data_IF_518518507876
#
_entry.id   IF_518518507876
#
_cell.length_a   1.000
_cell.length_b   1.000
_cell.length_c   1.000
_cell.angle_alpha   90.00
_cell.angle_beta   90.00
_cell.angle_gamma   90.00
#
_symmetry.space_group_name_H-M   'P 1'
#
loop_
_entity.id
_entity.type
_entity.pdbx_description
1 polymer ?
#
# COMPACT_ATOMS: atom_id res chain seq x y z
N UNK A 1 -19.18 17.59 -20.56
CA UNK A 1 -19.34 15.92 -20.07
C UNK A 1 -18.17 15.23 -19.59
N UNK A 2 -18.18 15.31 -18.30
CA UNK A 2 -17.50 14.70 -16.73
C UNK A 2 -17.63 13.36 -17.46
N UNK A 3 -15.71 12.91 -18.37
CA UNK A 3 -16.17 11.42 -18.77
C UNK A 3 -15.14 10.90 -17.13
N UNK A 4 -16.17 9.59 -17.11
CA UNK A 4 -15.92 8.83 -15.61
C UNK A 4 -15.01 7.90 -15.46
N UNK A 5 -14.00 8.77 -14.46
CA UNK A 5 -12.44 8.05 -14.61
C UNK A 5 -12.82 6.45 -14.59
N UNK A 6 -11.52 6.10 -15.18
CA UNK A 6 -11.06 4.53 -14.66
C UNK A 6 -10.95 3.87 -13.96
N UNK A 7 -11.32 3.00 -13.35
CA UNK A 7 -10.86 2.29 -12.03
C UNK A 7 -9.37 2.56 -11.62
N UNK A 8 -8.59 2.38 -12.66
CA UNK A 8 -6.73 2.14 -12.14
C UNK A 8 -6.47 3.98 -11.48
N UNK A 9 -7.28 4.79 -12.40
CA UNK A 9 -7.32 6.08 -12.03
C UNK A 9 -8.11 6.66 -10.50
N UNK A 10 -9.02 5.76 -10.32
CA UNK A 10 -9.91 6.16 -9.02
C UNK A 10 -8.75 5.79 -7.98
N UNK A 11 -8.74 4.20 -8.26
CA UNK A 11 -7.84 3.98 -7.18
C UNK A 11 -6.41 4.53 -6.73
N UNK A 12 -5.50 4.88 -7.72
CA UNK A 12 -4.27 5.80 -7.43
C UNK A 12 -4.92 7.22 -6.78
N UNK A 13 -5.73 7.92 -7.38
CA UNK A 13 -6.06 8.93 -6.54
C UNK A 13 -6.91 8.98 -4.59
N UNK A 14 -7.40 7.37 -4.99
CA UNK A 14 -7.74 7.04 -3.24
C UNK A 14 -6.73 6.77 -2.98
N UNK A 15 -5.82 5.87 -3.44
CA UNK A 15 -4.45 5.26 -2.86
C UNK A 15 -3.49 6.58 -2.31
N UNK A 16 -3.29 7.71 -3.31
CA UNK A 16 -2.68 9.22 -2.63
C UNK A 16 -3.50 9.63 -1.34
N UNK A 17 -4.89 9.37 -1.23
CA UNK A 17 -5.78 10.23 -0.17
C UNK A 17 -5.44 9.45 0.65
N UNK A 18 -5.61 7.76 0.84
CA UNK A 18 -5.58 7.09 1.94
C UNK A 18 -4.20 6.89 2.78
N UNK A 19 -3.21 6.92 1.99
CA UNK A 19 -1.68 7.00 2.06
C UNK A 19 -0.85 7.77 2.22
N UNK A 20 -1.83 8.96 2.59
CA UNK A 20 -1.16 10.39 2.90
C UNK A 20 -0.31 10.64 3.58
N UNK A 21 -0.91 9.71 5.05
CA UNK A 21 -0.22 9.63 6.17
C UNK A 21 1.26 9.15 6.13
N UNK A 22 1.61 8.70 5.03
CA UNK A 22 3.29 8.26 4.68
C UNK A 22 4.02 9.31 4.73
N UNK A 23 3.34 10.27 4.04
CA UNK A 23 3.84 11.60 3.80
C UNK A 23 3.95 12.68 5.21
N UNK A 24 2.90 12.97 5.65
CA UNK A 24 2.66 13.58 6.53
C UNK A 24 3.11 13.15 7.94
N UNK A 25 3.53 11.96 8.23
CA UNK A 25 3.73 11.78 9.88
C UNK A 25 4.63 10.64 9.59
N UNK A 26 5.85 9.84 8.44
CA UNK A 26 6.09 8.48 8.80
C UNK A 26 7.60 8.96 7.56
N UNK A 27 7.57 10.41 7.43
CA UNK A 27 8.88 10.60 6.36
C UNK A 27 8.85 10.33 5.04
N UNK A 28 8.36 9.66 4.38
CA UNK A 28 8.29 9.03 3.01
C UNK A 28 7.76 10.35 1.86
N UNK A 29 9.11 10.44 0.81
CA UNK A 29 8.90 11.47 -0.16
C UNK A 29 7.16 11.09 -0.80
N UNK A 30 6.75 11.79 -1.60
CA UNK A 30 5.91 12.17 -2.13
C UNK A 30 5.49 11.24 -3.39
N UNK A 31 4.35 10.52 -3.75
CA UNK A 31 4.02 8.76 -3.74
C UNK A 31 4.58 9.34 -5.56
N UNK A 32 5.60 8.45 -6.30
CA UNK A 32 5.54 8.35 -7.66
C UNK A 32 4.44 7.20 -8.40
N UNK A 33 4.09 7.44 -9.47
CA UNK A 33 3.66 6.63 -10.08
C UNK A 33 4.53 5.53 -11.10
N UNK A 34 3.73 4.37 -10.73
CA UNK A 34 4.85 3.26 -11.65
C UNK A 34 3.24 2.43 -11.95
N UNK A 35 3.58 1.60 -13.12
CA UNK A 35 2.48 0.52 -13.36
C UNK A 35 1.61 -0.35 -12.13
N UNK A 36 0.31 -0.20 -12.75
CA UNK A 36 -0.63 -0.43 -11.70
C UNK A 36 -0.62 0.47 -10.02
N UNK A 37 0.28 0.94 -10.03
CA UNK A 37 -0.06 1.74 -8.71
C UNK A 37 0.93 3.18 -8.50
N UNK A 38 1.37 2.42 -6.97
CA UNK A 38 1.95 3.81 -6.39
C UNK A 38 3.16 3.65 -5.38
N UNK A 39 4.66 3.95 -5.74
CA UNK A 39 5.82 3.88 -4.77
C UNK A 39 5.97 4.97 -3.97
N UNK A 40 6.57 4.60 -2.63
CA UNK A 40 6.47 5.35 -1.53
C UNK A 40 7.79 4.83 -1.05
N UNK A 41 8.87 6.28 -1.27
CA UNK A 41 10.36 6.15 -0.11
C UNK A 41 10.72 6.78 0.78
N UNK A 42 11.39 6.05 1.71
CA UNK A 42 12.20 7.01 2.98
C UNK A 42 13.18 5.86 2.67
N UNK A 43 14.40 6.73 3.64
CA UNK A 43 15.23 6.19 3.88
C UNK A 43 15.81 4.76 3.82
N UNK A 44 15.15 3.78 4.71
CA UNK A 44 15.51 2.81 5.27
C UNK A 44 13.62 1.43 4.67
N UNK A 45 13.00 2.72 4.30
CA UNK A 45 12.34 1.41 3.47
C UNK A 45 10.79 2.47 2.56
N UNK A 46 11.13 1.26 1.24
CA UNK A 46 10.16 1.46 0.20
C UNK A 46 8.89 0.62 0.41
N UNK A 47 7.36 1.33 0.24
CA UNK A 47 6.35 0.68 0.14
C UNK A 47 5.41 1.10 -1.06
N UNK A 48 5.34 -0.10 -2.02
CA UNK A 48 4.54 -0.29 -3.01
C UNK A 48 3.09 -0.75 -2.68
N UNK A 49 2.28 -0.09 -3.09
CA UNK A 49 0.59 -0.31 -3.60
C UNK A 49 0.18 -0.29 -5.10
N UNK A 50 -0.42 -1.00 -4.84
CA UNK A 50 -0.91 -2.16 -6.65
C UNK A 50 -2.46 -1.93 -6.64
N UNK A 51 -2.80 -2.26 -7.71
CA UNK A 51 -4.15 -2.60 -8.20
C UNK A 51 -3.59 -3.40 -9.62
N UNK A 52 -4.09 -4.73 -9.49
CA UNK A 52 -4.70 -5.77 -10.54
C UNK A 52 -5.97 -5.44 -10.81
N UNK A 53 -5.87 -5.30 -12.15
CA UNK A 53 -7.45 -5.52 -12.77
C UNK A 53 -7.94 -7.14 -13.22
N UNK A 54 -8.88 -7.42 -13.00
CA UNK A 54 -9.18 -9.18 -13.68
C UNK A 54 -10.44 -9.48 -13.04
N UNK A 55 -10.95 -10.20 -13.44
CA UNK A 55 -12.43 -10.91 -13.05
C UNK A 55 -12.45 -10.82 -11.51
N UNK A 56 -11.68 -10.76 -10.50
CA UNK A 56 -11.54 -10.37 -9.49
C UNK A 56 -10.16 -9.34 -9.60
N UNK A 57 -10.34 -7.91 -9.15
CA UNK A 57 -9.39 -6.74 -8.82
C UNK A 57 -8.49 -7.60 -7.16
N UNK A 58 -7.52 -7.49 -7.43
CA UNK A 58 -6.71 -7.22 -5.68
C UNK A 58 -5.97 -5.89 -5.73
N UNK A 59 -6.21 -5.33 -4.42
CA UNK A 59 -4.90 -4.44 -3.73
C UNK A 59 -4.48 -4.90 -3.64
N UNK A 60 -2.73 -4.82 -3.58
CA UNK A 60 -1.54 -5.20 -3.03
C UNK A 60 -0.95 -4.20 -2.14
N UNK A 61 -0.41 -4.63 -1.04
CA UNK A 61 0.84 -3.56 -0.64
C UNK A 61 2.19 -4.36 -0.07
N UNK A 62 3.25 -3.87 -0.66
CA UNK A 62 4.40 -4.66 -0.28
C UNK A 62 5.56 -3.50 0.19
N UNK A 63 6.24 -4.35 1.41
CA UNK A 63 7.14 -3.37 2.10
C UNK A 63 8.53 -3.84 2.12
N UNK A 64 9.42 -3.42 1.33
CA UNK A 64 11.18 -3.28 0.54
C UNK A 64 11.98 -2.61 1.56
N UNK A 65 12.69 -3.36 2.42
CA UNK A 65 13.75 -2.65 3.23
C UNK A 65 14.72 -2.47 2.47
N UNK A 66 15.34 -1.05 2.84
CA UNK A 66 16.32 -0.29 2.09
C UNK A 66 17.70 0.22 2.82
N UNK A 67 18.65 -0.81 2.41
CA UNK A 67 20.08 -0.60 2.99
C UNK A 67 20.61 1.19 2.47
N UNK A 68 21.46 2.19 3.68
CA UNK A 68 22.02 2.94 3.05
C UNK A 68 22.70 3.18 2.12
N UNK A 69 22.84 2.19 1.37
CA UNK A 69 23.35 2.48 -0.18
C UNK A 69 22.50 2.38 -1.50
N UNK A 70 21.26 2.30 -0.74
CA UNK A 70 20.03 2.06 -2.10
C UNK A 70 19.71 0.82 -2.12
N UNK A 71 20.70 -0.50 -1.75
CA UNK A 71 20.03 -1.66 -2.52
C UNK A 71 18.91 -2.23 -1.43
N UNK A 72 17.88 -2.62 -1.92
CA UNK A 72 17.29 -3.29 -1.70
C UNK A 72 17.01 -4.30 -1.38
N UNK A 73 16.35 -4.85 0.07
CA UNK A 73 16.49 -6.08 0.72
C UNK A 73 15.21 -6.98 -0.03
N UNK A 74 15.04 -8.01 1.10
CA UNK A 74 14.31 -9.05 0.95
C UNK A 74 12.82 -8.12 1.42
N UNK A 75 11.69 -8.01 0.12
CA UNK A 75 10.55 -7.39 0.62
C UNK A 75 9.42 -8.45 1.12
N UNK A 76 8.42 -8.21 1.74
CA UNK A 76 7.37 -8.99 2.29
C UNK A 76 5.97 -7.99 2.09
N UNK A 77 4.97 -9.45 1.95
CA UNK A 77 3.28 -8.55 1.61
C UNK A 77 2.98 -8.18 3.07
N UNK A 78 2.14 -7.08 3.17
CA UNK A 78 1.45 -6.04 4.25
C UNK A 78 0.96 -6.93 5.45
N UNK A 79 -0.20 -8.17 4.50
CA UNK A 79 -0.58 -9.46 5.69
C UNK A 79 0.20 -9.89 5.79
N UNK A 80 1.20 -10.65 5.77
CA UNK A 80 2.42 -11.63 6.39
C UNK A 80 3.09 -10.96 7.38
N UNK A 81 3.48 -9.52 6.69
CA UNK A 81 4.36 -8.75 7.87
C UNK A 81 3.07 -8.42 9.38
N UNK A 82 1.62 -8.12 8.74
CA UNK A 82 0.45 -7.61 9.56
C UNK A 82 0.26 -8.90 10.86
N UNK A 83 0.26 -9.77 10.22
CA UNK A 83 0.43 -11.63 10.46
C UNK A 83 1.65 -11.56 11.69
N UNK A 84 3.02 -11.24 11.80
CA UNK A 84 3.90 -11.68 12.25
C UNK A 84 4.09 -10.44 13.06
N UNK A 85 3.77 -9.03 13.14
CA UNK A 85 3.81 -8.35 14.21
C UNK A 85 2.68 -8.51 15.30
N UNK A 86 1.86 -9.03 14.89
CA UNK A 86 0.53 -9.77 15.93
C UNK A 86 -0.21 -8.24 15.91
N UNK A 87 -0.37 -7.99 14.68
CA UNK A 87 -1.54 -6.30 14.61
C UNK A 87 -2.94 -7.11 14.74
N UNK A 88 -2.88 -8.09 13.98
CA UNK A 88 -4.08 -8.89 14.50
C UNK A 88 -4.18 -10.17 13.11
N UNK A 89 -5.05 -10.40 12.42
CA UNK A 89 -5.17 -11.90 11.29
C UNK A 89 -5.17 -10.98 10.02
N UNK A 90 -4.83 -11.86 9.40
CA UNK A 90 -4.53 -11.61 7.90
C UNK A 90 -5.96 -11.01 6.97
N UNK A 91 -6.89 -11.71 7.65
CA UNK A 91 -8.57 -11.00 6.87
C UNK A 91 -8.49 -9.77 7.15
N UNK A 92 -7.86 -9.01 7.72
CA UNK A 92 -7.72 -7.54 8.12
C UNK A 92 -7.09 -7.04 6.96
N UNK A 93 -5.99 -7.72 6.08
CA UNK A 93 -5.55 -6.92 5.09
C UNK A 93 -6.17 -7.54 4.18
N UNK A 94 -7.60 -7.17 3.42
CA UNK A 94 -7.86 -8.25 2.43
C UNK A 94 -7.65 -8.10 0.83
N UNK A 95 -7.41 -8.38 0.28
CA UNK A 95 -6.52 -8.41 -1.21
C UNK A 95 -7.63 -8.20 -2.40
N UNK A 96 -8.62 -9.29 -2.32
CA UNK A 96 -9.32 -8.96 -3.20
C UNK A 96 -10.94 -8.30 -3.19
N UNK A 97 -11.48 -7.90 -4.46
CA UNK A 97 -12.66 -7.08 -4.52
C UNK A 97 -13.57 -7.35 -5.87
N UNK A 98 -14.29 -8.20 -6.28
CA UNK A 98 -15.08 -7.89 -7.54
C UNK A 98 -15.85 -6.90 -7.58
N UNK A 99 -16.12 -5.63 -7.25
CA UNK A 99 -16.60 -4.49 -7.53
C UNK A 99 -15.67 -3.48 -7.15
N UNK A 100 -16.16 -2.04 -7.55
CA UNK A 100 -15.18 -1.58 -7.92
C UNK A 100 -15.40 -0.70 -6.09
N UNK A 101 -16.41 -0.56 -6.00
CA UNK A 101 -16.70 0.02 -4.50
C UNK A 101 -15.58 -1.14 -3.41
N UNK A 102 -15.81 -2.01 -3.43
CA UNK A 102 -15.04 -3.09 -3.13
C UNK A 102 -13.22 -2.82 -2.82
N UNK A 103 -12.96 -2.43 -3.85
CA UNK A 103 -11.26 -2.23 -4.41
C UNK A 103 -10.89 -1.07 -3.83
N UNK A 104 -11.77 -0.10 -3.82
CA UNK A 104 -11.50 1.28 -3.70
C UNK A 104 -11.55 1.10 -1.72
N UNK A 105 -12.59 0.60 -1.28
CA UNK A 105 -12.67 -0.22 0.37
C UNK A 105 -11.37 -0.88 0.95
N UNK A 106 -10.59 -1.91 -0.26
CA UNK A 106 -9.20 -2.20 -0.09
C UNK A 106 -7.80 -1.53 0.13
N UNK A 107 -8.16 -0.74 -0.37
CA UNK A 107 -7.39 1.03 -0.58
C UNK A 107 -7.51 1.33 0.93
N UNK A 108 -8.26 1.62 1.61
CA UNK A 108 -8.08 1.81 2.96
C UNK A 108 -8.01 1.13 4.20
N UNK A 109 -8.58 -0.45 3.83
CA UNK A 109 -8.24 -1.39 5.03
C UNK A 109 -6.60 -1.62 4.57
N UNK A 110 -5.41 -1.49 3.63
CA UNK A 110 -4.52 -1.46 3.27
C UNK A 110 -3.75 -0.33 4.30
N UNK A 111 -4.48 1.06 4.04
CA UNK A 111 -3.79 2.38 4.94
C UNK A 111 -3.82 1.83 6.24
N UNK A 112 -5.14 1.67 6.77
CA UNK A 112 -4.79 1.73 7.98
C UNK A 112 -4.52 -0.17 8.81
N UNK A 113 -3.90 -0.75 7.91
CA UNK A 113 -3.56 -1.87 8.11
C UNK A 113 -1.93 -1.48 8.33
N UNK A 114 -1.49 -0.89 7.29
CA UNK A 114 -0.06 -0.17 7.48
C UNK A 114 0.15 0.74 8.21
N UNK A 115 -0.74 1.67 9.13
CA UNK A 115 -0.65 2.46 9.55
C UNK A 115 -0.59 1.84 11.14
N UNK A 116 -1.21 0.40 11.39
CA UNK A 116 -0.70 0.06 12.94
C UNK A 116 0.12 -0.94 12.67
N UNK A 117 0.87 -1.25 11.75
CA UNK A 117 2.00 -1.87 11.55
C UNK A 117 3.64 -1.08 11.15
N UNK A 118 3.47 0.19 10.74
CA UNK A 118 4.51 1.00 11.08
C UNK A 118 5.54 1.18 12.29
N UNK A 119 4.37 1.30 13.76
CA UNK A 119 5.29 1.59 14.43
C UNK A 119 6.06 0.44 15.31
N UNK A 120 5.63 -0.63 15.05
CA UNK A 120 6.32 -1.73 15.51
C UNK A 120 6.89 -2.72 14.20
N UNK A 121 7.32 -1.91 12.91
CA UNK A 121 8.46 -2.52 12.82
C UNK A 121 9.93 -2.40 13.86
N UNK A 122 10.75 -3.15 13.39
CA UNK A 122 12.24 -2.82 14.14
C UNK A 122 12.70 -1.64 13.62
N UNK A 123 13.00 -0.33 14.09
CA UNK A 123 13.78 0.81 13.77
C UNK A 123 15.61 0.08 13.09
N UNK A 124 15.54 0.75 12.20
CA UNK A 124 16.97 0.33 11.77
C UNK A 124 18.36 0.31 12.65
#
# INVERSE_FOLDING_TARGET
MVKRPQLPEEFRAEARSAFAFLVEGEGFAPPEDIDGGLRYVRADLMVRVWFLGGAESEVLTRLIPLAPDGTRGKGAWLDDLYKAAACGPAQDVPVFASTRRGVLRRVHQHAEALRRLLPRLPVP
#
